data_IF_325026726687
#
_entry.id   IF_325026726687
#
_cell.length_a   1.000
_cell.length_b   1.000
_cell.length_c   1.000
_cell.angle_alpha   90.00
_cell.angle_beta   90.00
_cell.angle_gamma   90.00
#
_symmetry.space_group_name_H-M   'P 1'
#
loop_
_entity.id
_entity.type
_entity.pdbx_description
1 polymer ?
#
# COMPACT_ATOMS: atom_id res chain seq x y z
N UNK A 1 28.36 -44.59 -27.19
CA UNK A 1 26.99 -45.19 -26.59
C UNK A 1 26.37 -44.00 -25.65
N UNK A 2 27.00 -44.30 -24.63
CA UNK A 2 26.95 -43.40 -23.34
C UNK A 2 26.77 -41.73 -23.74
N UNK A 3 27.40 -41.35 -24.68
CA UNK A 3 27.31 -39.63 -24.98
C UNK A 3 26.17 -39.35 -25.58
N UNK A 4 25.34 -40.44 -26.17
CA UNK A 4 24.00 -39.66 -26.87
C UNK A 4 22.80 -40.03 -26.03
N UNK A 5 22.63 -41.00 -25.19
CA UNK A 5 21.78 -41.41 -24.04
C UNK A 5 21.72 -40.01 -23.09
N UNK A 6 22.91 -39.38 -22.69
CA UNK A 6 23.23 -38.13 -21.80
C UNK A 6 22.24 -37.25 -22.98
N UNK A 7 23.08 -37.17 -24.01
CA UNK A 7 22.23 -35.67 -24.96
C UNK A 7 20.40 -36.28 -24.85
N UNK A 8 20.17 -36.74 -25.06
CA UNK A 8 18.62 -37.68 -25.34
C UNK A 8 17.96 -37.11 -24.08
N UNK A 9 18.46 -37.27 -22.72
CA UNK A 9 17.77 -37.42 -21.62
C UNK A 9 18.06 -35.92 -21.00
N UNK A 10 19.59 -34.97 -21.17
CA UNK A 10 19.38 -33.71 -20.78
C UNK A 10 18.62 -32.75 -21.31
N UNK A 11 18.16 -32.59 -22.90
CA UNK A 11 17.70 -31.37 -23.59
C UNK A 11 16.38 -31.50 -22.94
N UNK A 12 15.62 -33.09 -23.07
CA UNK A 12 13.83 -33.05 -22.06
C UNK A 12 14.02 -32.17 -20.77
N UNK A 13 15.15 -33.03 -19.90
CA UNK A 13 15.37 -31.95 -18.64
C UNK A 13 15.26 -30.51 -18.58
N UNK A 14 15.89 -29.78 -19.52
CA UNK A 14 16.60 -28.95 -20.03
C UNK A 14 14.93 -27.87 -20.01
N UNK A 15 14.52 -28.57 -20.98
CA UNK A 15 13.15 -28.24 -21.62
C UNK A 15 12.50 -28.20 -20.65
N UNK A 16 12.16 -28.98 -19.37
CA UNK A 16 11.18 -29.28 -18.52
C UNK A 16 11.51 -27.70 -17.70
N UNK A 17 12.88 -27.95 -17.20
CA UNK A 17 13.46 -26.77 -15.90
C UNK A 17 12.70 -25.60 -16.88
N UNK A 18 12.49 -25.53 -18.28
CA UNK A 18 12.53 -24.17 -18.83
C UNK A 18 11.32 -23.70 -18.86
N UNK A 19 9.99 -24.76 -18.99
CA UNK A 19 8.62 -24.31 -18.81
C UNK A 19 8.64 -24.41 -17.31
N UNK A 20 8.95 -24.96 -15.75
CA UNK A 20 8.55 -24.78 -14.97
C UNK A 20 9.10 -23.41 -14.68
N UNK A 21 10.07 -22.92 -14.60
CA UNK A 21 10.86 -21.39 -14.26
C UNK A 21 9.98 -20.34 -15.38
N UNK A 22 9.24 -20.64 -16.72
CA UNK A 22 8.59 -19.60 -17.28
C UNK A 22 7.27 -19.61 -16.40
N UNK A 23 6.59 -21.06 -16.05
CA UNK A 23 5.54 -20.77 -14.93
C UNK A 23 5.55 -20.28 -13.70
N UNK A 24 6.40 -20.48 -13.48
CA UNK A 24 7.08 -19.55 -11.98
C UNK A 24 7.04 -18.08 -12.22
N UNK A 25 7.57 -17.45 -13.16
CA UNK A 25 7.86 -16.42 -13.35
C UNK A 25 6.40 -15.64 -13.51
N UNK A 26 5.41 -16.42 -14.66
CA UNK A 26 4.32 -15.67 -14.74
C UNK A 26 3.06 -15.35 -13.73
N UNK A 27 3.17 -16.65 -13.21
CA UNK A 27 2.69 -16.50 -11.85
C UNK A 27 3.17 -15.62 -10.49
N UNK A 28 4.16 -15.61 -10.65
CA UNK A 28 4.82 -14.29 -9.90
C UNK A 28 4.58 -12.60 -9.95
N UNK A 29 4.38 -12.68 -11.56
CA UNK A 29 4.45 -11.88 -11.81
C UNK A 29 2.39 -11.51 -12.09
N UNK A 30 1.77 -12.34 -12.19
CA UNK A 30 0.11 -12.25 -11.64
C UNK A 30 -0.14 -11.84 -9.86
N UNK A 31 0.52 -12.74 -9.00
CA UNK A 31 0.63 -12.58 -7.86
C UNK A 31 1.38 -10.60 -7.53
N UNK A 32 1.93 -10.42 -8.28
CA UNK A 32 1.99 -8.93 -8.26
C UNK A 32 1.44 -7.58 -8.86
N UNK A 33 0.94 -8.18 -9.84
CA UNK A 33 -0.08 -7.62 -10.63
C UNK A 33 -1.01 -6.85 -9.63
N UNK A 34 -2.08 -8.36 -8.43
CA UNK A 34 -2.97 -8.27 -7.84
C UNK A 34 -2.72 -7.75 -6.84
N UNK A 35 -1.20 -7.94 -5.85
CA UNK A 35 -1.05 -7.06 -4.77
C UNK A 35 -1.22 -5.90 -5.40
N UNK A 36 -0.64 -5.22 -6.71
CA UNK A 36 -0.80 -3.63 -6.76
C UNK A 36 -2.47 -2.86 -6.80
N UNK A 37 -3.02 -4.15 -7.95
CA UNK A 37 -4.51 -3.69 -7.62
C UNK A 37 -5.26 -3.74 -6.71
N UNK A 38 -4.80 -4.33 -5.38
CA UNK A 38 -5.54 -4.53 -4.45
C UNK A 38 -4.85 -3.08 -3.62
N UNK A 39 -3.82 -2.99 -3.28
CA UNK A 39 -3.27 -1.48 -2.60
C UNK A 39 -3.91 -0.55 -3.48
N UNK A 40 -3.59 -0.81 -4.69
CA UNK A 40 -4.54 0.95 -5.28
C UNK A 40 -5.73 0.90 -4.57
N UNK A 41 -6.27 -0.15 -5.23
CA UNK A 41 -7.64 -0.15 -4.36
C UNK A 41 -7.93 0.14 -2.52
N UNK A 42 -7.05 0.13 -2.03
CA UNK A 42 -7.36 0.29 -0.68
C UNK A 42 -6.55 1.51 -0.37
N UNK A 43 -5.92 2.03 -0.85
CA UNK A 43 -5.41 3.25 -0.71
C UNK A 43 -6.66 4.35 -1.37
N UNK A 44 -7.39 3.70 -2.75
CA UNK A 44 -8.40 4.57 -2.90
C UNK A 44 -10.12 4.78 -1.85
N UNK A 45 -9.87 3.74 -1.35
CA UNK A 45 -11.05 3.53 -0.75
C UNK A 45 -10.30 5.07 0.69
N UNK A 46 -9.26 4.49 1.39
CA UNK A 46 -8.58 5.37 2.36
C UNK A 46 -8.88 6.82 1.71
N UNK A 47 -8.56 6.95 0.77
CA UNK A 47 -9.04 8.26 0.35
C UNK A 47 -10.21 8.80 0.47
N UNK A 48 -10.64 8.34 -0.04
CA UNK A 48 -12.30 8.50 -0.44
C UNK A 48 -13.18 8.88 1.38
N UNK A 49 -12.37 8.24 2.04
CA UNK A 49 -13.28 7.93 3.49
C UNK A 49 -12.60 9.37 4.11
N UNK A 50 -11.86 10.38 3.84
CA UNK A 50 -11.22 11.39 4.10
C UNK A 50 -11.61 12.51 3.35
N UNK A 51 -12.23 12.63 2.51
CA UNK A 51 -12.82 13.65 1.63
C UNK A 51 -13.80 14.03 1.87
N UNK A 52 -14.80 13.86 2.50
CA UNK A 52 -16.43 14.73 2.50
C UNK A 52 -16.74 14.98 3.85
N UNK A 53 -16.74 16.34 4.15
CA UNK A 53 -17.07 17.12 5.19
C UNK A 53 -17.59 15.69 6.43
N UNK A 54 -16.63 15.53 6.87
CA UNK A 54 -16.75 13.98 8.07
C UNK A 54 -17.66 14.72 8.94
N UNK A 55 -17.62 15.98 9.29
CA UNK A 55 -18.13 16.72 10.27
C UNK A 55 -19.42 16.95 10.19
N UNK A 56 -19.93 17.02 8.99
CA UNK A 56 -21.19 17.23 8.60
C UNK A 56 -22.05 16.02 8.22
N UNK A 57 -21.40 14.60 8.58
CA UNK A 57 -21.91 13.34 8.10
C UNK A 57 -22.69 13.05 9.15
N UNK A 58 -23.75 12.34 9.38
CA UNK A 58 -24.82 11.19 10.34
C UNK A 58 -23.57 10.76 11.32
N UNK A 59 -24.16 10.09 12.40
CA UNK A 59 -22.87 8.86 12.98
C UNK A 59 -22.88 7.78 12.75
N UNK A 60 -23.61 7.21 11.66
CA UNK A 60 -23.81 5.90 11.39
C UNK A 60 -22.87 6.07 10.17
N UNK A 61 -22.98 7.11 9.25
CA UNK A 61 -22.05 7.18 8.19
C UNK A 61 -20.72 7.61 8.52
N UNK A 62 -20.27 8.05 10.01
CA UNK A 62 -19.30 8.29 10.30
C UNK A 62 -18.48 7.03 11.00
N UNK A 63 -18.91 6.28 11.00
CA UNK A 63 -18.55 4.60 11.40
C UNK A 63 -18.71 4.26 10.62
N UNK A 64 -19.35 3.68 9.53
CA UNK A 64 -19.04 3.08 8.77
C UNK A 64 -17.49 3.77 7.62
N UNK A 65 -17.54 5.10 7.83
CA UNK A 65 -16.27 5.53 7.03
C UNK A 65 -14.99 5.49 8.02
N UNK A 66 -15.52 5.42 8.89
CA UNK A 66 -14.14 5.13 9.91
C UNK A 66 -13.85 3.77 9.83
N UNK A 67 -14.49 2.79 9.72
CA UNK A 67 -14.22 1.25 9.77
C UNK A 67 -13.90 0.62 8.79
N UNK A 68 -14.15 1.51 7.61
CA UNK A 68 -13.93 1.16 6.17
C UNK A 68 -12.40 1.96 5.73
N UNK A 69 -12.18 2.92 6.42
CA UNK A 69 -10.77 3.20 6.81
C UNK A 69 -9.73 2.51 7.25
N UNK A 70 -10.01 1.84 8.69
CA UNK A 70 -9.35 1.36 9.47
C UNK A 70 -8.40 -0.59 8.81
N UNK A 71 -9.97 -0.89 7.93
CA UNK A 71 -9.33 -1.85 7.20
C UNK A 71 -9.06 -1.76 6.15
N UNK A 72 -9.07 -0.97 5.27
CA UNK A 72 -8.52 -0.91 4.02
C UNK A 72 -7.05 0.10 4.26
N UNK A 73 -6.63 0.92 5.11
CA UNK A 73 -5.24 1.09 5.96
C UNK A 73 -4.50 -0.23 5.95
N UNK A 74 -5.25 -1.45 6.92
CA UNK A 74 -4.76 -2.44 7.13
C UNK A 74 -4.34 -3.15 5.84
N UNK A 75 -5.02 -3.51 5.03
CA UNK A 75 -5.06 -4.48 3.99
C UNK A 75 -3.75 -3.60 2.56
N UNK A 76 -3.60 -1.91 2.88
CA UNK A 76 -2.36 -1.68 2.07
C UNK A 76 -1.45 -1.94 2.90
N UNK A 77 -1.48 -1.58 4.09
CA UNK A 77 0.22 -1.83 5.04
C UNK A 77 0.11 -3.43 4.96
N UNK A 78 -1.30 -4.94 4.74
CA UNK A 78 -0.41 -5.65 4.93
C UNK A 78 0.19 -6.53 3.19
N UNK A 79 -0.27 -6.15 2.37
CA UNK A 79 -0.27 -6.15 1.03
C UNK A 79 1.10 -5.53 0.06
N UNK A 80 1.39 -4.14 0.96
CA UNK A 80 2.97 -3.86 -0.05
C UNK A 80 3.64 -4.03 0.24
N UNK A 81 4.47 -5.04 1.20
CA UNK A 81 5.62 -5.88 0.79
C UNK A 81 5.35 -6.97 -0.50
N UNK A 82 4.62 -6.99 -1.21
CA UNK A 82 3.58 -7.83 -2.32
C UNK A 82 3.77 -6.73 -3.43
N UNK A 83 3.73 -6.09 -3.29
CA UNK A 83 3.61 -5.03 -4.77
C UNK A 83 5.37 -4.64 -5.41
N UNK A 84 4.77 -4.16 -6.76
CA UNK A 84 5.80 -4.13 -7.37
C UNK A 84 6.40 -2.47 -6.53
N UNK A 85 5.87 -1.62 -5.67
CA UNK A 85 6.15 -0.38 -5.08
C UNK A 85 7.16 -0.92 -4.04
N UNK A 86 7.16 -1.37 -3.75
CA UNK A 86 7.87 -2.01 -2.49
C UNK A 86 9.52 -1.61 -2.43
N UNK A 87 9.89 -1.08 -2.06
CA UNK A 87 11.66 -0.93 -2.17
C UNK A 87 12.16 -2.23 -1.10
N UNK A 88 12.46 -2.87 -1.08
CA UNK A 88 13.44 -4.11 -0.35
C UNK A 88 14.47 -3.72 0.01
N UNK A 89 14.84 -2.23 -0.27
CA UNK A 89 16.26 -1.94 0.12
C UNK A 89 16.24 -0.86 1.11
N UNK A 90 14.92 -0.33 1.27
CA UNK A 90 14.92 0.70 2.05
C UNK A 90 14.06 0.89 3.39
N UNK A 91 14.77 1.06 4.52
CA UNK A 91 14.12 0.98 5.42
C UNK A 91 13.41 2.14 6.31
N UNK A 92 13.63 3.23 5.00
CA UNK A 92 12.52 4.44 5.61
C UNK A 92 12.43 5.01 4.27
N UNK A 93 11.36 3.94 3.54
CA UNK A 93 10.74 3.75 2.38
C UNK A 93 8.92 4.89 3.00
N UNK A 94 8.56 5.70 2.24
CA UNK A 94 8.10 6.91 2.48
C UNK A 94 6.50 6.08 2.32
N UNK A 95 6.14 5.03 1.96
CA UNK A 95 4.80 4.46 1.74
C UNK A 95 4.33 3.48 2.72
N UNK A 96 5.59 3.14 3.42
CA UNK A 96 5.30 1.92 4.48
C UNK A 96 5.42 3.31 5.87
N UNK A 97 6.23 4.23 5.82
CA UNK A 97 5.93 5.06 6.97
C UNK A 97 5.15 5.68 6.62
N UNK A 98 4.20 6.22 5.85
CA UNK A 98 2.56 6.69 5.87
C UNK A 98 1.84 6.06 5.83
N UNK A 99 1.44 4.85 5.46
CA UNK A 99 0.57 3.84 6.29
C UNK A 99 0.82 3.55 7.19
N UNK A 100 2.16 3.35 8.01
CA UNK A 100 1.86 3.37 9.63
C UNK A 100 1.72 4.50 10.27
N UNK A 101 2.04 5.98 10.00
CA UNK A 101 1.13 6.45 11.12
C UNK A 101 0.02 7.05 11.01
N UNK A 102 -0.06 6.98 9.65
CA UNK A 102 -2.00 7.06 9.42
C UNK A 102 -2.83 5.86 10.29
N UNK A 103 -2.33 4.85 10.02
CA UNK A 103 -3.20 3.65 10.71
C UNK A 103 -2.79 3.73 12.60
N UNK A 104 -1.71 4.68 12.74
CA UNK A 104 -1.66 5.15 14.33
C UNK A 104 -2.19 6.49 15.08
N UNK A 105 -2.60 6.74 14.01
CA UNK A 105 -3.48 8.17 14.54
C UNK A 105 -5.65 7.65 14.50
N UNK A 106 -5.42 6.79 13.15
CA UNK A 106 -6.83 6.42 13.22
C UNK A 106 -7.11 4.91 14.36
N UNK A 107 -5.83 4.49 14.45
CA UNK A 107 -6.49 3.24 15.74
C UNK A 107 -6.41 4.20 17.01
N UNK A 108 -5.88 5.67 17.27
CA UNK A 108 -6.47 6.00 18.62
C UNK A 108 -7.29 6.40 18.95
N UNK A 109 -8.25 6.22 20.00
CA UNK A 109 -9.73 6.43 19.92
C UNK A 109 -9.61 7.88 21.29
N UNK A 110 -8.36 8.90 20.80
CA UNK A 110 -8.35 10.66 21.71
C UNK A 110 -8.62 11.19 20.50
N UNK A 111 -8.45 11.95 20.46
CA UNK A 111 -7.85 13.45 19.80
C UNK A 111 -7.87 13.29 18.27
N UNK A 112 -6.65 12.68 18.08
CA UNK A 112 -5.61 12.42 17.10
C UNK A 112 -6.34 11.65 16.32
N UNK A 113 -7.37 10.67 16.30
CA UNK A 113 -8.56 10.72 15.20
C UNK A 113 -9.22 11.14 14.65
N UNK A 114 -9.67 12.41 16.02
CA UNK A 114 -10.78 13.43 15.45
C UNK A 114 -9.70 14.67 14.13
N UNK A 115 -8.31 14.76 14.99
CA UNK A 115 -7.42 15.33 14.56
C UNK A 115 -7.05 15.21 12.91
N UNK A 116 -7.39 13.97 12.75
CA UNK A 116 -6.55 13.57 11.36
C UNK A 116 -7.60 13.27 10.37
N UNK A 117 -8.53 13.35 11.00
CA UNK A 117 -9.95 13.36 10.33
C UNK A 117 -10.14 14.93 9.75
N UNK A 118 -9.80 15.74 10.53
CA UNK A 118 -9.95 17.57 10.10
C UNK A 118 -8.82 17.72 9.11
N UNK A 119 -8.03 17.07 9.44
CA UNK A 119 -6.33 17.02 8.71
C UNK A 119 -7.38 16.31 7.24
N UNK A 120 -8.26 15.61 7.09
CA UNK A 120 -8.77 15.01 5.98
C UNK A 120 -8.93 15.42 4.12
N UNK A 121 -8.92 17.07 4.36
CA UNK A 121 -9.21 17.22 2.93
C UNK A 121 -8.01 17.24 2.30
N UNK A 122 -6.70 17.50 3.32
CA UNK A 122 -5.28 17.58 2.35
C UNK A 122 -4.86 16.14 2.76
N UNK A 123 -5.17 15.70 2.89
CA UNK A 123 -4.92 13.64 3.32
C UNK A 123 -5.44 13.07 1.97
N UNK A 124 -7.00 13.52 1.94
CA UNK A 124 -7.83 13.42 0.63
C UNK A 124 -7.00 13.67 -0.96
N UNK A 125 -6.51 14.86 -0.84
CA UNK A 125 -6.05 15.44 -1.65
C UNK A 125 -4.54 14.81 -2.53
N UNK A 126 -3.22 14.51 -1.48
CA UNK A 126 -2.40 13.88 -1.50
C UNK A 126 -2.69 12.24 -2.04
N UNK A 127 -3.74 11.89 -1.62
CA UNK A 127 -4.16 10.00 -1.78
C UNK A 127 -5.08 9.68 -2.92
N UNK A 128 -5.56 10.80 -3.44
CA UNK A 128 -6.47 11.01 -4.90
C UNK A 128 -5.47 11.07 -5.56
N UNK A 129 -4.02 12.22 -5.57
CA UNK A 129 -3.19 12.39 -6.53
C UNK A 129 -2.45 11.10 -6.72
N UNK A 130 -1.66 10.27 -5.27
CA UNK A 130 -1.48 8.65 -5.15
C UNK A 130 -2.09 7.75 -6.16
N UNK A 131 -3.47 7.62 -6.10
CA UNK A 131 -4.43 6.58 -6.85
C UNK A 131 -3.58 6.65 -8.42
N UNK A 132 -3.57 7.90 -8.84
CA UNK A 132 -2.71 7.75 -10.46
C UNK A 132 -1.26 7.81 -10.34
N UNK A 133 -0.62 8.35 -9.02
CA UNK A 133 1.03 8.44 -9.18
C UNK A 133 1.11 7.51 -8.11
N UNK A 134 1.45 6.38 -8.05
CA UNK A 134 1.52 5.24 -6.65
C UNK A 134 2.91 5.75 -6.59
N UNK A 135 4.10 5.82 -6.93
CA UNK A 135 5.51 5.44 -6.62
C UNK A 135 5.91 7.27 -6.78
N UNK A 136 4.90 7.98 -6.59
CA UNK A 136 5.40 9.60 -6.18
C UNK A 136 5.82 9.53 -5.03
N UNK A 137 7.03 9.82 -4.42
CA UNK A 137 7.53 9.45 -3.27
C UNK A 137 7.56 11.10 -2.24
N UNK A 138 7.24 12.27 -3.29
CA UNK A 138 6.81 13.25 -2.44
C UNK A 138 5.59 13.43 -1.79
N UNK A 139 4.39 12.84 -2.92
CA UNK A 139 2.91 12.91 -2.06
C UNK A 139 2.99 11.48 -0.89
N UNK A 140 3.86 10.80 -1.15
CA UNK A 140 3.55 10.02 0.06
C UNK A 140 4.37 10.42 1.47
N UNK A 141 5.64 11.24 0.94
CA UNK A 141 6.01 12.13 1.88
C UNK A 141 5.06 13.66 2.42
N UNK A 142 4.67 14.02 1.92
CA UNK A 142 3.47 14.83 2.38
C UNK A 142 2.42 14.41 3.28
N UNK A 143 2.27 12.75 3.09
CA UNK A 143 0.62 12.28 3.52
C UNK A 143 1.80 11.81 5.11
N UNK A 144 2.82 11.05 5.10
CA UNK A 144 3.66 10.97 6.21
C UNK A 144 4.01 11.86 6.93
N UNK A 145 4.33 13.49 6.61
CA UNK A 145 4.61 14.36 7.24
C UNK A 145 2.94 15.21 8.53
N UNK A 146 1.98 14.51 7.43
CA UNK A 146 0.51 15.40 7.51
C UNK A 146 0.35 13.89 8.92
N UNK A 147 0.43 12.87 8.95
CA UNK A 147 0.13 11.68 9.54
C UNK A 147 1.26 11.69 10.95
N UNK A 148 2.41 11.89 10.87
CA UNK A 148 3.46 12.20 11.74
C UNK A 148 2.92 13.49 12.97
N UNK A 149 2.82 14.45 12.37
CA UNK A 149 2.88 15.71 12.83
C UNK A 149 1.50 15.49 13.75
N UNK A 150 0.38 15.06 12.88
CA UNK A 150 -0.82 14.92 13.83
C UNK A 150 -1.04 13.69 14.78
N UNK A 151 -0.21 13.05 14.87
CA UNK A 151 0.22 11.38 15.99
C UNK A 151 1.04 12.15 16.90
N UNK A 152 2.24 12.79 16.78
CA UNK A 152 3.09 13.46 17.41
C UNK A 152 2.89 15.23 17.79
N UNK A 153 2.57 15.41 17.53
CA UNK A 153 2.30 17.17 17.90
C UNK A 153 3.75 17.55 17.27
N UNK A 154 4.32 17.06 16.57
CA UNK A 154 6.03 17.62 15.81
C UNK A 154 6.30 17.62 14.58
N UNK A 155 6.24 18.37 14.14
CA UNK A 155 7.23 18.67 12.56
C UNK A 155 7.86 18.26 11.81
N UNK A 156 8.23 16.56 11.11
CA UNK A 156 9.49 16.28 11.25
C UNK A 156 10.50 17.33 10.34
N UNK A 157 11.64 16.54 11.06
CA UNK A 157 13.18 17.44 10.38
C UNK A 157 13.36 16.52 9.11
N UNK A 158 13.74 16.92 8.13
CA UNK A 158 14.28 15.98 7.60
C UNK A 158 15.20 16.80 6.55
#
# INVERSE_FOLDING_TARGET
MKRNYVRIILIPLLIVSLILNIYNYIDKQERIHRANDTFQYAVGITSSCFGNGYNEKDEETKIDSYMRLLSNLDTASSIYPFTSYYDKGNSNDEISNSLHYLKLCVNTPDKRSTLIIEKGESLSNHLTYIITNIDDKKSWQAVFEIAYETFTGIKPTF
#
